data_IF_777431666039
#
_entry.id   IF_777431666039
#
_cell.length_a   1.000
_cell.length_b   1.000
_cell.length_c   1.000
_cell.angle_alpha   90.00
_cell.angle_beta   90.00
_cell.angle_gamma   90.00
#
_symmetry.space_group_name_H-M   'P 1'
#
loop_
_entity.id
_entity.type
_entity.pdbx_description
1 polymer ?
#
# COMPACT_ATOMS: atom_id res chain seq x y z
N UNK A 1 7.73 25.98 13.91
CA UNK A 1 8.50 26.16 13.41
C UNK A 1 6.61 27.64 12.88
N UNK A 2 5.77 28.15 13.75
CA UNK A 2 4.94 28.72 13.30
C UNK A 2 5.13 29.56 12.12
N UNK A 3 5.96 30.21 11.40
CA UNK A 3 6.26 30.52 10.07
C UNK A 3 7.00 29.93 9.00
N UNK A 4 6.82 28.62 9.28
CA UNK A 4 7.36 27.44 8.72
C UNK A 4 6.35 27.71 7.63
N UNK A 5 7.22 26.85 6.21
CA UNK A 5 5.97 26.44 5.21
C UNK A 5 5.30 25.32 5.50
N UNK A 6 3.94 25.30 4.72
CA UNK A 6 2.99 24.33 5.00
C UNK A 6 3.03 23.18 3.85
N UNK A 7 2.81 22.16 4.67
CA UNK A 7 2.48 20.82 3.47
C UNK A 7 1.10 20.95 3.23
N UNK A 8 0.08 20.86 1.83
CA UNK A 8 -0.86 20.35 2.09
C UNK A 8 -1.05 18.97 0.91
N UNK A 9 -1.81 18.09 1.35
CA UNK A 9 -2.23 17.13 0.94
C UNK A 9 -3.46 17.12 0.44
N UNK A 10 -3.37 17.87 -0.94
CA UNK A 10 -4.96 18.52 -1.88
C UNK A 10 -5.93 17.52 -2.27
N UNK A 11 -5.44 16.09 -2.61
CA UNK A 11 -6.33 14.77 -3.25
C UNK A 11 -5.51 13.89 -2.91
N UNK A 12 -6.24 13.08 -2.41
CA UNK A 12 -5.59 11.73 -1.59
C UNK A 12 -6.79 10.78 -2.14
N UNK A 13 -7.15 9.61 -3.23
CA UNK A 13 -8.42 9.54 -3.97
C UNK A 13 -7.54 8.06 -4.07
N UNK A 14 -8.91 7.09 -3.98
CA UNK A 14 -8.50 5.43 -4.56
C UNK A 14 -9.53 5.23 -5.52
N UNK A 15 -9.48 4.08 -6.32
CA UNK A 15 -10.40 3.10 -7.19
C UNK A 15 -10.67 4.56 -7.96
N UNK A 16 -12.05 4.18 -8.37
CA UNK A 16 -12.64 5.34 -9.75
C UNK A 16 -12.32 6.86 -9.60
N UNK A 17 -11.68 7.33 -8.32
CA UNK A 17 -11.51 8.75 -8.46
C UNK A 17 -9.91 9.35 -8.29
N UNK A 18 -8.87 7.72 -7.81
CA UNK A 18 -7.86 8.41 -8.80
C UNK A 18 -7.67 8.03 -10.29
N UNK A 19 -8.68 6.95 -10.82
CA UNK A 19 -8.50 7.00 -12.10
C UNK A 19 -9.00 7.87 -13.24
N UNK A 20 -10.16 8.89 -12.24
CA UNK A 20 -10.13 10.30 -13.41
C UNK A 20 -9.05 10.75 -13.25
N UNK A 21 -7.92 11.16 -12.52
CA UNK A 21 -6.98 12.11 -12.58
C UNK A 21 -5.76 11.44 -13.62
N UNK A 22 -5.68 10.51 -14.08
CA UNK A 22 -5.18 10.01 -15.23
C UNK A 22 -5.48 10.08 -16.29
N UNK A 23 -6.54 10.91 -16.44
CA UNK A 23 -6.75 12.03 -17.52
C UNK A 23 -6.28 13.19 -17.68
N UNK A 24 -5.75 13.69 -16.64
CA UNK A 24 -4.83 15.35 -16.12
C UNK A 24 -3.48 15.03 -16.12
N UNK A 25 -2.46 14.53 -16.74
CA UNK A 25 -1.07 14.06 -16.32
C UNK A 25 -0.40 15.04 -16.00
N UNK A 26 -0.25 16.36 -15.99
CA UNK A 26 -0.04 17.51 -16.03
C UNK A 26 -0.08 17.88 -14.67
N UNK A 27 0.63 17.97 -13.58
CA UNK A 27 0.37 17.94 -12.22
C UNK A 27 0.19 19.74 -12.01
N UNK A 28 0.31 20.93 -12.69
CA UNK A 28 -0.06 22.55 -12.61
C UNK A 28 -1.39 22.26 -13.20
N UNK A 29 -1.94 21.39 -13.87
CA UNK A 29 -3.22 21.76 -14.62
C UNK A 29 -4.21 20.45 -13.44
N UNK A 30 -3.32 19.55 -13.33
CA UNK A 30 -4.36 19.01 -12.15
C UNK A 30 -4.55 19.92 -11.00
N UNK A 31 -3.30 20.11 -10.43
CA UNK A 31 -3.81 21.16 -9.39
C UNK A 31 -4.22 22.23 -9.37
N UNK A 32 -4.58 22.91 -10.92
CA UNK A 32 -5.66 24.21 -11.36
C UNK A 32 -6.89 23.23 -10.96
N UNK A 33 -7.53 22.61 -11.41
CA UNK A 33 -8.29 21.46 -11.11
C UNK A 33 -8.96 21.47 -10.19
N UNK A 34 -7.70 20.93 -9.63
CA UNK A 34 -8.59 20.53 -7.86
C UNK A 34 -8.82 21.81 -7.05
N UNK A 35 -8.06 22.57 -7.42
CA UNK A 35 -8.41 23.84 -6.90
C UNK A 35 -9.37 24.61 -7.19
N UNK A 36 -9.64 24.98 -8.09
CA UNK A 36 -10.84 25.82 -9.03
C UNK A 36 -12.84 24.45 -8.28
N UNK A 37 -12.65 23.33 -8.11
CA UNK A 37 -13.50 22.58 -7.23
C UNK A 37 -13.51 22.63 -6.20
N UNK A 38 -12.18 23.01 -5.27
CA UNK A 38 -12.60 23.25 -4.13
C UNK A 38 -12.74 25.04 -3.92
N UNK A 39 -12.72 25.68 -4.93
CA UNK A 39 -13.19 27.23 -4.55
C UNK A 39 -14.45 27.25 -4.86
N UNK A 40 -15.50 26.53 -5.30
CA UNK A 40 -16.37 26.34 -5.69
C UNK A 40 -17.25 26.48 -4.07
N UNK A 41 -17.02 25.50 -3.08
CA UNK A 41 -17.12 25.21 -2.04
C UNK A 41 -16.50 26.09 -0.72
N UNK A 42 -15.49 25.99 -0.80
CA UNK A 42 -14.25 26.67 0.19
C UNK A 42 -13.18 27.93 -0.72
N UNK A 43 -13.75 29.26 -1.11
CA UNK A 43 -13.39 29.99 -2.25
C UNK A 43 -11.94 30.59 -1.43
N UNK A 44 -12.25 30.99 0.21
CA UNK A 44 -11.24 31.83 1.16
C UNK A 44 -9.99 30.52 1.52
N UNK A 45 -10.59 29.36 1.36
CA UNK A 45 -9.04 28.29 1.58
C UNK A 45 -8.41 28.03 0.41
N UNK A 46 -9.28 28.04 -0.95
CA UNK A 46 -8.80 27.84 -2.14
C UNK A 46 -7.73 28.81 -2.90
N UNK A 47 -8.03 29.89 -2.25
CA UNK A 47 -7.10 31.36 -2.42
C UNK A 47 -5.38 31.12 -1.74
N UNK A 48 -5.32 30.33 -1.03
CA UNK A 48 -3.80 29.87 0.03
C UNK A 48 -3.34 28.30 -1.00
N UNK A 49 -3.97 27.83 -1.47
CA UNK A 49 -3.95 26.68 -2.38
C UNK A 49 -2.68 27.04 -3.41
N UNK A 50 -2.04 28.07 -3.42
CA UNK A 50 -0.75 28.42 -4.30
C UNK A 50 0.90 27.72 -4.13
N UNK A 51 1.37 27.33 -4.80
CA UNK A 51 2.83 26.66 -4.70
C UNK A 51 3.84 27.42 -4.04
N UNK A 52 4.86 27.55 -3.10
CA UNK A 52 5.56 28.55 -3.17
C UNK A 52 6.22 29.30 -4.32
N UNK A 53 6.28 30.27 -4.10
CA UNK A 53 7.46 30.78 -4.86
C UNK A 53 6.74 31.22 -6.65
N UNK A 54 5.49 30.44 -6.79
CA UNK A 54 4.70 30.12 -7.66
C UNK A 54 5.60 29.18 -8.66
N UNK A 55 6.70 28.34 -7.87
CA UNK A 55 7.06 27.18 -8.21
C UNK A 55 5.99 25.79 -8.38
N UNK A 56 5.84 25.50 -9.72
CA UNK A 56 5.21 24.37 -10.23
C UNK A 56 5.68 22.84 -10.19
N UNK A 57 7.11 23.31 -10.35
CA UNK A 57 7.83 22.16 -10.63
C UNK A 57 8.44 21.42 -9.67
N UNK A 58 8.76 22.48 -8.37
CA UNK A 58 9.59 22.09 -7.42
C UNK A 58 8.75 21.36 -5.95
N UNK A 59 7.37 22.89 -5.86
CA UNK A 59 6.32 22.52 -4.85
C UNK A 59 5.18 22.17 -5.27
N UNK A 60 5.04 20.78 -6.28
CA UNK A 60 3.97 20.07 -6.79
C UNK A 60 4.31 19.09 -7.01
N UNK A 61 4.00 18.09 -5.86
CA UNK A 61 4.06 15.93 -6.41
C UNK A 61 3.14 15.80 -6.45
N UNK A 62 2.77 14.75 -7.50
CA UNK A 62 1.76 13.93 -7.82
C UNK A 62 2.27 12.58 -7.56
N UNK A 63 1.56 11.47 -7.54
CA UNK A 63 1.76 9.93 -7.73
C UNK A 63 0.90 9.25 -8.08
N UNK A 64 0.44 8.69 -8.87
CA UNK A 64 -0.38 7.95 -9.57
C UNK A 64 0.32 6.42 -9.66
N UNK A 65 -0.24 5.16 -8.09
CA UNK A 65 0.28 4.13 -7.86
C UNK A 65 -0.01 3.29 -9.28
N UNK A 66 -1.23 3.30 -9.56
CA UNK A 66 -1.82 2.43 -10.48
C UNK A 66 -1.17 2.38 -11.89
N UNK A 67 0.18 3.55 -12.55
CA UNK A 67 0.59 3.32 -13.55
C UNK A 67 2.25 3.23 -13.16
N UNK A 68 2.47 3.31 -12.20
CA UNK A 68 3.76 2.71 -11.55
C UNK A 68 3.84 1.73 -11.76
N UNK A 69 5.33 1.35 -12.81
CA UNK A 69 5.32 -0.19 -13.62
C UNK A 69 6.16 -0.81 -12.25
N UNK A 70 6.95 -0.40 -11.39
CA UNK A 70 7.47 -1.29 -10.28
C UNK A 70 6.65 -1.65 -9.12
N UNK A 71 5.22 -0.68 -9.06
CA UNK A 71 4.15 -1.14 -8.16
C UNK A 71 3.40 -1.93 -8.62
N UNK A 72 2.79 -2.24 -9.69
CA UNK A 72 2.07 -2.77 -9.96
C UNK A 72 0.29 -2.35 -9.29
N UNK A 73 0.08 -0.94 -9.00
CA UNK A 73 -1.13 -0.79 -8.18
C UNK A 73 -1.04 -0.21 -7.00
N UNK A 74 -2.01 0.30 -6.08
CA UNK A 74 -1.79 1.15 -5.03
C UNK A 74 -0.88 0.43 -3.71
N UNK A 75 -2.26 -0.52 -3.43
CA UNK A 75 -1.82 -1.78 -2.88
C UNK A 75 -2.98 -2.95 -3.06
N UNK A 76 -3.18 -4.41 -2.04
CA UNK A 76 -3.93 -5.36 -2.77
C UNK A 76 -5.22 -4.79 -1.70
N UNK A 77 -6.51 -5.47 -1.82
CA UNK A 77 -7.62 -5.20 -1.27
C UNK A 77 -8.34 -6.22 -2.05
N UNK A 78 -9.07 -7.52 -0.92
CA UNK A 78 -9.63 -8.48 -1.64
C UNK A 78 -11.22 -7.96 -1.87
N UNK A 79 -11.39 -9.11 -2.78
CA UNK A 79 -13.12 -8.86 -3.11
C UNK A 79 -13.79 -9.85 -1.65
N UNK A 80 -15.30 -9.64 -2.27
CA UNK A 80 -16.07 -10.50 -1.58
C UNK A 80 -15.47 -12.19 -1.75
N UNK A 81 -15.36 -12.39 -0.99
CA UNK A 81 -14.93 -13.71 -0.98
C UNK A 81 -13.40 -14.50 -1.57
N UNK A 82 -12.27 -13.34 -1.37
CA UNK A 82 -11.08 -13.38 -2.19
C UNK A 82 -10.34 -13.69 -0.54
N UNK A 83 -10.45 -13.36 0.24
CA UNK A 83 -10.00 -13.83 1.82
C UNK A 83 -9.04 -15.27 1.80
N UNK A 84 -9.33 -15.87 0.83
CA UNK A 84 -8.90 -17.23 1.17
C UNK A 84 -7.24 -16.97 -0.09
N UNK A 85 -7.01 -16.07 -0.73
CA UNK A 85 -5.78 -15.42 -1.25
C UNK A 85 -4.91 -14.87 -0.40
N UNK A 86 -5.79 -14.65 0.37
CA UNK A 86 -4.40 -13.66 1.49
C UNK A 86 -4.01 -14.87 2.87
N UNK A 87 -4.97 -15.89 2.59
CA UNK A 87 -4.37 -17.25 3.76
C UNK A 87 -3.41 -17.72 2.89
N UNK A 88 -3.39 -18.23 1.66
CA UNK A 88 -2.45 -18.61 0.32
C UNK A 88 -1.22 -17.87 0.78
N UNK A 89 -1.60 -16.86 0.20
CA UNK A 89 0.07 -16.60 0.63
C UNK A 89 0.79 -15.79 1.58
N UNK A 90 -0.01 -15.65 2.81
CA UNK A 90 0.37 -15.41 3.97
C UNK A 90 1.32 -16.52 4.78
N UNK A 91 0.64 -17.64 4.51
CA UNK A 91 0.92 -19.26 4.73
C UNK A 91 2.17 -19.86 4.30
N UNK A 92 2.16 -19.17 2.73
CA UNK A 92 3.18 -20.04 1.68
C UNK A 92 4.55 -19.97 2.47
N UNK A 93 5.30 -19.16 3.12
CA UNK A 93 6.54 -19.31 3.57
C UNK A 93 6.16 -20.43 5.22
N UNK A 94 5.50 -20.25 5.66
CA UNK A 94 4.85 -21.29 6.64
C UNK A 94 5.03 -22.65 6.55
N UNK A 95 4.72 -22.74 4.86
CA UNK A 95 4.48 -24.34 4.88
C UNK A 95 5.45 -24.74 4.14
N UNK A 96 6.17 -26.00 5.53
CA UNK A 96 7.64 -26.12 4.92
C UNK A 96 7.33 -27.82 4.58
N UNK A 97 6.16 -28.28 4.07
CA UNK A 97 5.62 -29.41 3.21
C UNK A 97 6.31 -29.64 2.11
N UNK A 98 6.60 -28.57 1.46
CA UNK A 98 6.90 -28.69 0.35
C UNK A 98 7.68 -27.40 -0.26
N UNK A 99 8.86 -27.34 0.66
CA UNK A 99 10.00 -26.04 0.36
C UNK A 99 10.59 -26.10 -1.24
N UNK A 100 10.12 -25.22 -1.70
CA UNK A 100 11.13 -25.08 -2.97
C UNK A 100 12.31 -23.83 -2.93
N UNK A 101 12.27 -23.66 -1.68
CA UNK A 101 13.41 -22.37 -1.35
C UNK A 101 12.95 -20.95 -1.75
N UNK A 102 12.16 -20.73 -2.49
CA UNK A 102 11.26 -19.59 -3.00
C UNK A 102 9.69 -19.14 -1.86
N UNK A 103 10.37 -17.66 -1.08
CA UNK A 103 9.16 -17.79 -0.06
C UNK A 103 9.11 -16.03 -0.58
N UNK A 104 7.42 -15.54 -0.60
CA UNK A 104 6.69 -14.65 -0.61
C UNK A 104 6.79 -13.93 0.35
N UNK A 105 6.52 -12.39 0.24
CA UNK A 105 6.97 -11.40 1.08
C UNK A 105 5.89 -10.02 0.86
N UNK A 106 5.79 -8.96 1.57
CA UNK A 106 5.09 -7.94 1.55
C UNK A 106 3.95 -7.83 1.64
N UNK A 107 3.60 -6.51 1.49
CA UNK A 107 1.93 -6.31 2.39
C UNK A 107 0.64 -6.86 1.55
N UNK A 108 1.23 -7.25 0.07
CA UNK A 108 0.31 -7.49 -0.95
C UNK A 108 0.38 -9.24 -0.51
N UNK A 109 1.13 -9.52 0.10
CA UNK A 109 1.12 -11.22 0.92
C UNK A 109 0.40 -11.60 2.00
N UNK A 110 -0.06 -10.50 2.65
CA UNK A 110 -0.58 -10.34 4.49
C UNK A 110 -2.01 -10.16 4.22
N UNK A 111 -2.50 -10.74 4.94
CA UNK A 111 -4.45 -10.62 5.55
C UNK A 111 -4.78 -8.65 5.58
N UNK A 112 -3.20 -7.84 5.90
CA UNK A 112 -3.32 -6.20 6.38
C UNK A 112 -2.40 -5.49 4.89
N UNK A 113 -3.63 -5.89 3.82
CA UNK A 113 -2.99 -5.15 2.41
C UNK A 113 -3.10 -3.31 2.66
N UNK A 114 -1.75 -2.89 2.29
CA UNK A 114 -2.04 -1.42 2.12
C UNK A 114 -1.11 -0.75 3.53
N UNK A 115 -1.15 -2.04 4.84
CA UNK A 115 -0.34 -1.69 5.46
C UNK A 115 0.98 -2.03 5.43
N UNK A 116 1.84 -1.57 6.47
CA UNK A 116 3.32 -1.58 6.29
C UNK A 116 3.89 -3.21 7.27
N UNK A 117 3.26 -3.13 8.19
CA UNK A 117 2.55 -4.04 9.18
C UNK A 117 2.50 -5.43 8.92
N UNK A 118 1.60 -5.38 7.72
CA UNK A 118 1.70 -6.79 6.83
C UNK A 118 2.96 -6.99 6.17
N UNK A 119 3.62 -6.07 5.60
CA UNK A 119 5.25 -6.44 4.92
C UNK A 119 6.19 -6.64 6.01
N UNK A 120 5.89 -6.17 6.83
CA UNK A 120 6.96 -6.41 8.58
C UNK A 120 6.73 -8.10 8.87
N UNK A 121 5.19 -8.77 8.69
CA UNK A 121 4.94 -9.65 9.30
C UNK A 121 5.12 -11.15 8.58
N UNK A 122 4.67 -10.66 6.70
CA UNK A 122 5.73 -11.54 6.04
C UNK A 122 6.56 -11.73 5.72
N UNK A 123 7.17 -10.57 5.93
CA UNK A 123 9.03 -10.50 5.90
C UNK A 123 9.43 -11.47 7.17
N UNK A 124 8.97 -11.18 8.15
CA UNK A 124 9.44 -12.09 8.92
C UNK A 124 9.35 -13.99 9.28
N UNK A 125 8.19 -13.85 8.98
CA UNK A 125 7.38 -15.35 8.07
C UNK A 125 9.00 -15.66 6.92
N UNK A 126 8.78 -15.56 6.09
CA UNK A 126 10.04 -15.34 4.77
C UNK A 126 11.26 -15.71 5.60
N UNK A 127 11.71 -14.68 6.47
CA UNK A 127 12.96 -14.87 6.80
C UNK A 127 13.38 -15.92 7.81
N UNK A 128 12.50 -16.68 8.90
CA UNK A 128 12.22 -17.77 9.19
C UNK A 128 12.43 -18.89 8.29
N UNK A 129 11.45 -18.80 7.45
CA UNK A 129 11.93 -19.81 6.56
C UNK A 129 12.88 -20.04 5.99
N UNK A 130 13.46 -19.13 5.61
CA UNK A 130 15.12 -18.89 5.20
C UNK A 130 15.78 -19.99 6.08
N UNK A 131 15.61 -19.08 6.99
CA UNK A 131 17.03 -19.71 8.23
C UNK A 131 16.82 -21.00 8.49
N UNK A 132 15.50 -21.38 8.68
CA UNK A 132 15.25 -22.72 8.93
C UNK A 132 15.87 -23.31 7.75
N UNK A 133 15.70 -23.44 6.20
CA UNK A 133 16.04 -24.19 5.38
C UNK A 133 17.52 -24.05 5.00
N UNK A 134 17.95 -23.11 5.29
CA UNK A 134 19.66 -23.01 5.90
C UNK A 134 19.88 -24.14 6.94
N UNK A 135 19.18 -24.46 7.81
CA UNK A 135 19.73 -25.16 8.56
C UNK A 135 20.00 -24.50 9.91
N UNK A 136 19.54 -23.22 10.07
CA UNK A 136 19.88 -22.08 11.36
C UNK A 136 19.22 -22.35 12.73
N UNK A 137 19.15 -22.29 13.69
CA UNK A 137 17.72 -22.39 14.59
C UNK A 137 17.78 -20.95 15.07
N UNK A 138 16.31 -20.80 15.16
CA UNK A 138 15.32 -19.98 15.18
C UNK A 138 15.17 -19.78 16.48
N UNK A 139 14.69 -18.64 16.96
CA UNK A 139 14.11 -17.92 18.27
C UNK A 139 12.85 -18.93 18.55
N UNK A 140 12.53 -19.41 19.95
CA UNK A 140 11.50 -19.35 20.39
C UNK A 140 10.35 -18.80 20.16
N UNK A 141 8.52 -19.26 19.82
CA UNK A 141 7.69 -18.73 19.44
C UNK A 141 7.77 -17.85 18.04
N UNK A 142 9.02 -18.47 17.38
CA UNK A 142 8.90 -17.75 15.68
C UNK A 142 7.33 -18.27 15.26
N UNK A 143 7.46 -17.41 13.74
CA UNK A 143 5.83 -18.21 13.23
C UNK A 143 6.40 -19.10 12.78
N UNK A 144 7.43 -19.95 12.69
CA UNK A 144 7.06 -21.37 12.20
C UNK A 144 6.57 -22.27 13.03
N UNK A 145 6.95 -21.64 14.48
CA UNK A 145 6.56 -22.70 15.58
C UNK A 145 4.65 -22.29 16.02
N UNK A 146 4.78 -21.17 15.62
CA UNK A 146 3.54 -20.35 16.46
C UNK A 146 2.15 -21.30 16.12
N UNK A 147 1.47 -21.31 16.77
CA UNK A 147 0.05 -22.32 16.82
C UNK A 147 -1.20 -21.58 15.76
N UNK A 148 -0.81 -20.71 14.83
CA UNK A 148 -1.79 -20.17 13.89
C UNK A 148 -3.26 -21.01 13.13
N UNK A 149 -3.97 -20.31 13.23
CA UNK A 149 -5.44 -19.91 13.31
C UNK A 149 -5.70 -20.10 11.51
N UNK A 150 -6.16 -21.33 11.30
CA UNK A 150 -6.86 -21.48 9.66
C UNK A 150 -8.03 -21.43 10.19
N UNK A 151 -8.59 -20.17 9.21
CA UNK A 151 -10.15 -20.18 9.06
C UNK A 151 -10.77 -20.56 7.76
N UNK A 152 -12.06 -20.82 7.71
CA UNK A 152 -12.45 -21.76 6.05
C UNK A 152 -13.00 -20.39 5.48
N UNK A 153 -11.86 -19.86 4.65
CA UNK A 153 -12.64 -18.76 3.59
C UNK A 153 -13.55 -18.92 2.25
N UNK A 154 -13.26 -20.01 2.01
CA UNK A 154 -13.54 -20.56 1.00
C UNK A 154 -15.36 -21.21 1.25
N UNK A 155 -15.79 -21.55 2.32
CA UNK A 155 -17.13 -21.51 2.49
C UNK A 155 -18.32 -20.54 2.32
N UNK A 156 -18.57 -19.85 1.62
CA UNK A 156 -19.56 -19.11 1.74
C UNK A 156 -20.94 -19.87 2.20
N UNK A 157 -20.78 -19.64 3.01
CA UNK A 157 -22.78 -20.01 3.71
C UNK A 157 -23.41 -18.81 3.84
#
# INVERSE_FOLDING_TARGET
DPNGKGLVLISYTWEDDSHKLLAVPDKKERLCLLRDAISKSFPAFARHLVPACADYVQNVVQHDWLTDENAGGAFKLNRRGEDFYSEELFFQALDMTNDTGVYLAGCSCSFTGGWVEGAIQTACNAVCAIIHNCGGVLAKDNPLEHSWRRYNYRNRN
#
